data_IF_755598652286
#
_entry.id   IF_755598652286
#
_cell.length_a   1.000
_cell.length_b   1.000
_cell.length_c   1.000
_cell.angle_alpha   90.00
_cell.angle_beta   90.00
_cell.angle_gamma   90.00
#
_symmetry.space_group_name_H-M   'P 1'
#
loop_
_entity.id
_entity.type
_entity.pdbx_description
1 polymer ?
#
# COMPACT_ATOMS: atom_id res chain seq x y z
N UNK A 1 -61.88 7.16 70.39
CA UNK A 1 -60.75 7.79 70.96
C UNK A 1 -59.28 7.17 71.05
N UNK A 2 -59.58 5.87 70.09
CA UNK A 2 -58.60 5.38 69.75
C UNK A 2 -58.03 5.80 68.44
N UNK A 3 -58.60 6.29 67.59
CA UNK A 3 -58.20 6.62 66.15
C UNK A 3 -56.84 7.46 65.46
N UNK A 4 -56.48 8.52 66.47
CA UNK A 4 -55.21 9.77 66.33
C UNK A 4 -54.41 8.83 66.43
N UNK A 5 -54.34 8.16 67.41
CA UNK A 5 -52.75 7.26 67.90
C UNK A 5 -52.03 6.55 66.57
N UNK A 6 -52.97 5.69 65.91
CA UNK A 6 -52.87 5.03 64.91
C UNK A 6 -52.15 5.74 63.29
N UNK A 7 -52.52 7.11 63.17
CA UNK A 7 -52.29 8.04 62.15
C UNK A 7 -51.05 8.64 62.44
N UNK A 8 -50.60 8.65 63.53
CA UNK A 8 -49.20 9.27 63.75
C UNK A 8 -48.09 8.25 63.82
N UNK A 9 -48.41 7.32 64.62
CA UNK A 9 -47.55 5.84 63.81
C UNK A 9 -46.75 5.50 62.29
N UNK A 10 -47.90 5.45 61.62
CA UNK A 10 -47.62 5.11 59.86
C UNK A 10 -47.14 6.39 59.29
N UNK A 11 -47.43 7.59 59.56
CA UNK A 11 -47.23 8.69 58.81
C UNK A 11 -45.60 8.72 59.04
N UNK A 12 -44.65 8.93 59.86
CA UNK A 12 -43.26 8.71 60.13
C UNK A 12 -42.88 7.49 59.29
N UNK A 13 -43.35 6.34 59.52
CA UNK A 13 -42.69 5.23 58.48
C UNK A 13 -43.12 5.27 57.05
N UNK A 14 -44.31 6.14 56.85
CA UNK A 14 -44.34 6.26 55.17
C UNK A 14 -43.40 7.20 54.44
N UNK A 15 -43.04 8.77 55.62
CA UNK A 15 -41.93 9.38 55.20
C UNK A 15 -40.53 9.07 55.13
N UNK A 16 -40.32 8.00 56.04
CA UNK A 16 -39.42 7.26 56.19
C UNK A 16 -38.78 6.50 54.40
N UNK A 17 -40.08 5.47 54.49
CA UNK A 17 -40.07 5.12 52.79
C UNK A 17 -39.65 5.23 51.50
N UNK A 18 -40.51 6.98 51.58
CA UNK A 18 -40.11 7.99 50.33
C UNK A 18 -38.98 7.94 50.47
N UNK A 19 -38.25 8.65 51.78
CA UNK A 19 -37.10 9.47 51.69
C UNK A 19 -36.04 8.00 51.41
N UNK A 20 -36.21 6.92 51.74
CA UNK A 20 -35.25 6.00 51.59
C UNK A 20 -35.58 5.38 50.22
N UNK A 21 -36.42 5.56 49.14
CA UNK A 21 -36.50 5.19 48.00
C UNK A 21 -36.32 6.72 46.96
N UNK A 22 -36.41 7.99 47.33
CA UNK A 22 -35.82 9.20 46.99
C UNK A 22 -34.32 8.96 47.07
N UNK A 23 -33.98 8.83 47.86
CA UNK A 23 -32.31 8.12 48.43
C UNK A 23 -31.36 6.81 47.25
N UNK A 24 -32.75 5.96 47.21
CA UNK A 24 -32.30 4.96 46.66
C UNK A 24 -32.37 5.35 44.86
N UNK A 25 -33.35 5.97 44.08
CA UNK A 25 -33.44 6.74 42.95
C UNK A 25 -31.99 7.53 42.57
N UNK A 26 -31.81 8.20 43.48
CA UNK A 26 -30.66 9.35 43.39
C UNK A 26 -29.33 8.62 43.30
N UNK A 27 -29.34 7.56 44.33
CA UNK A 27 -27.98 6.75 43.91
C UNK A 27 -28.30 5.73 42.54
N UNK A 28 -29.53 5.46 42.81
CA UNK A 28 -29.40 4.50 41.00
C UNK A 28 -29.19 5.46 39.86
N UNK A 29 -29.44 6.62 39.72
CA UNK A 29 -29.06 7.91 38.66
C UNK A 29 -27.81 8.08 38.67
N UNK A 30 -27.53 8.39 40.10
CA UNK A 30 -25.70 8.68 40.16
C UNK A 30 -24.83 6.90 39.47
N UNK A 31 -25.36 6.27 39.49
CA UNK A 31 -24.69 5.21 39.25
C UNK A 31 -24.36 5.02 37.49
N UNK A 32 -25.97 4.99 37.09
CA UNK A 32 -25.77 5.42 35.63
C UNK A 32 -25.44 6.14 35.03
N UNK A 33 -25.12 7.49 35.30
CA UNK A 33 -24.71 8.31 35.10
C UNK A 33 -23.04 8.42 35.24
N UNK A 34 -22.39 7.52 36.28
CA UNK A 34 -20.86 7.14 35.94
C UNK A 34 -20.62 6.36 35.45
N UNK A 35 -22.11 4.85 35.14
CA UNK A 35 -21.38 3.53 33.98
C UNK A 35 -21.19 4.50 32.63
N UNK A 36 -21.97 5.41 32.42
CA UNK A 36 -22.27 5.91 31.19
C UNK A 36 -20.90 7.21 30.76
N UNK A 37 -20.68 7.89 31.81
CA UNK A 37 -19.24 8.96 31.81
C UNK A 37 -17.94 7.64 32.37
N UNK A 38 -18.03 6.79 32.64
CA UNK A 38 -16.62 5.63 32.06
C UNK A 38 -16.54 4.93 31.17
N UNK A 39 -17.78 4.92 30.47
CA UNK A 39 -17.60 4.37 29.37
C UNK A 39 -17.67 5.43 28.00
N UNK A 40 -17.84 6.84 28.17
CA UNK A 40 -17.59 7.75 27.47
C UNK A 40 -16.05 8.21 27.51
N UNK A 41 -14.81 7.97 28.45
CA UNK A 41 -13.77 8.51 28.60
C UNK A 41 -12.82 7.83 28.67
N UNK A 42 -12.37 6.49 27.84
CA UNK A 42 -11.55 5.86 27.71
C UNK A 42 -11.12 5.19 26.42
N UNK A 43 -11.48 6.10 25.62
CA UNK A 43 -10.77 6.36 23.59
C UNK A 43 -9.72 7.13 24.17
N UNK A 44 -8.75 7.37 24.92
CA UNK A 44 -7.29 7.84 24.46
C UNK A 44 -7.42 8.28 23.53
N UNK A 45 -7.87 9.82 22.81
CA UNK A 45 -7.53 9.69 21.28
C UNK A 45 -5.64 9.36 20.83
N UNK A 46 -6.10 8.54 20.58
CA UNK A 46 -4.14 7.66 19.53
C UNK A 46 -3.91 8.68 19.12
N UNK A 47 -2.89 8.97 19.71
CA UNK A 47 -2.29 10.40 18.31
C UNK A 47 -1.98 10.09 17.14
N UNK A 48 -2.28 11.12 16.09
CA UNK A 48 -2.03 11.04 14.47
C UNK A 48 -0.72 10.11 14.20
N UNK A 49 -0.11 8.90 13.86
CA UNK A 49 0.80 8.46 13.08
C UNK A 49 1.09 9.73 11.93
N UNK A 50 2.55 9.71 11.43
CA UNK A 50 3.15 10.82 10.91
C UNK A 50 2.48 11.09 9.52
N UNK A 51 1.78 9.63 8.75
CA UNK A 51 0.87 9.85 7.58
C UNK A 51 0.12 10.75 7.84
N UNK A 52 -0.95 10.09 9.03
CA UNK A 52 -2.32 11.28 9.28
C UNK A 52 -1.76 12.23 9.20
N UNK A 53 -0.99 12.74 9.89
CA UNK A 53 -0.37 13.96 10.69
C UNK A 53 -0.02 15.09 8.67
N UNK A 54 0.38 14.66 7.58
CA UNK A 54 0.62 14.97 6.25
C UNK A 54 -0.47 14.98 5.77
N UNK A 55 -1.49 13.99 6.14
CA UNK A 55 -2.85 13.79 5.37
C UNK A 55 -3.84 15.14 5.66
N UNK A 56 -3.63 15.38 7.32
CA UNK A 56 -4.52 16.54 8.04
C UNK A 56 -4.08 17.58 7.33
N UNK A 57 -2.42 17.97 7.13
CA UNK A 57 -2.10 19.07 6.76
C UNK A 57 -2.21 19.70 5.66
N UNK A 58 -2.15 18.77 4.72
CA UNK A 58 -2.51 18.35 3.12
C UNK A 58 -3.71 18.93 2.81
N UNK A 59 -4.79 18.36 3.71
CA UNK A 59 -6.01 18.73 3.46
C UNK A 59 -6.66 20.31 3.96
N UNK A 60 -6.26 20.57 5.06
CA UNK A 60 -6.02 22.25 6.07
C UNK A 60 -5.76 22.73 5.09
N UNK A 61 -4.18 22.78 4.49
CA UNK A 61 -3.70 23.73 3.53
C UNK A 61 -5.19 23.98 2.07
N UNK A 62 -5.54 22.84 1.59
CA UNK A 62 -6.55 22.69 0.31
C UNK A 62 -5.72 22.57 -0.96
N UNK A 63 -4.53 21.52 -0.20
CA UNK A 63 -4.08 20.79 -1.41
C UNK A 63 -5.06 20.00 -2.37
N UNK A 64 -4.55 20.11 -3.52
CA UNK A 64 -5.23 18.86 -4.09
C UNK A 64 -7.02 19.55 -4.78
N UNK A 65 -7.08 20.15 -4.07
CA UNK A 65 -8.81 21.13 -4.18
C UNK A 65 -9.64 20.13 -3.06
N UNK A 66 -8.12 20.10 -1.70
CA UNK A 66 -9.62 19.12 -0.66
C UNK A 66 -9.67 17.60 -0.86
N UNK A 67 -9.01 17.25 -1.89
CA UNK A 67 -9.41 15.69 -1.95
C UNK A 67 -7.92 14.95 -1.70
N UNK A 68 -8.51 14.08 -1.06
CA UNK A 68 -7.64 12.55 -0.73
C UNK A 68 -8.04 11.03 -1.89
N UNK A 69 -6.60 11.07 -2.47
CA UNK A 69 -6.98 10.00 -3.02
C UNK A 69 -5.43 9.19 -2.92
N UNK A 70 -5.42 7.96 -2.43
CA UNK A 70 -4.48 6.97 -2.44
C UNK A 70 -4.86 5.74 -3.19
N UNK A 71 -3.98 4.99 -3.30
CA UNK A 71 -3.66 3.69 -4.18
C UNK A 71 -3.07 2.50 -3.48
N UNK A 72 -3.54 1.06 -3.73
CA UNK A 72 -2.97 -0.18 -3.40
C UNK A 72 -2.22 -0.35 -4.66
N UNK A 73 -1.15 -0.92 -4.95
CA UNK A 73 -0.34 -0.95 -6.33
C UNK A 73 -0.04 -2.50 -6.26
N UNK A 74 -0.32 -3.58 -6.41
CA UNK A 74 0.14 -4.56 -6.07
C UNK A 74 0.55 -5.07 -7.08
N UNK A 75 1.65 -5.89 -7.49
CA UNK A 75 1.86 -6.62 -8.81
C UNK A 75 1.30 -7.98 -8.69
N UNK A 76 0.27 -8.37 -9.81
CA UNK A 76 -0.48 -9.82 -9.90
C UNK A 76 0.39 -11.01 -10.55
N UNK A 77 1.49 -11.60 -9.45
CA UNK A 77 2.75 -12.10 -9.35
C UNK A 77 2.47 -13.34 -8.50
N UNK A 78 1.64 -12.85 -7.84
CA UNK A 78 1.45 -14.25 -6.50
C UNK A 78 0.38 -14.21 -5.12
N UNK A 79 0.30 -14.44 -4.23
CA UNK A 79 -0.61 -14.29 -3.50
C UNK A 79 -0.29 -13.01 -2.30
N UNK A 80 -1.47 -12.54 -1.69
CA UNK A 80 -0.76 -11.52 -1.10
C UNK A 80 -0.85 -12.40 0.53
N UNK A 81 0.91 -11.80 1.24
CA UNK A 81 0.89 -12.09 2.21
C UNK A 81 0.86 -11.09 3.77
N UNK A 82 1.06 -11.34 4.85
CA UNK A 82 0.84 -10.39 5.72
C UNK A 82 1.70 -9.27 5.79
N UNK A 83 2.25 -9.50 5.22
CA UNK A 83 3.01 -7.66 5.22
C UNK A 83 2.43 -7.07 3.66
N UNK A 84 1.31 -7.46 3.03
CA UNK A 84 0.83 -6.48 2.25
C UNK A 84 -0.70 -5.45 3.29
N UNK A 85 -1.02 -6.81 3.89
CA UNK A 85 -2.28 -6.39 4.83
C UNK A 85 -1.45 -4.64 5.28
N UNK A 86 -0.25 -4.45 5.71
CA UNK A 86 0.29 -3.10 6.26
C UNK A 86 -0.44 -2.38 5.48
N UNK A 87 -0.57 -2.38 4.38
CA UNK A 87 -0.35 -1.56 3.24
C UNK A 87 -1.63 -1.33 2.84
N UNK A 88 -2.01 -2.15 2.71
CA UNK A 88 -3.66 -2.42 2.86
C UNK A 88 -4.23 -1.21 3.60
N UNK A 89 -4.10 -1.50 5.23
CA UNK A 89 -4.37 -0.72 5.86
C UNK A 89 -4.24 0.54 5.84
N UNK A 90 -2.91 0.74 5.58
CA UNK A 90 -2.33 1.99 5.32
C UNK A 90 -3.35 2.73 4.10
N UNK A 91 -3.38 2.50 3.16
CA UNK A 91 -3.93 3.23 2.41
C UNK A 91 -5.46 3.07 2.16
N UNK A 92 -6.05 2.17 2.24
CA UNK A 92 -7.57 1.75 2.36
C UNK A 92 -7.85 2.62 3.45
N UNK A 93 -7.38 2.42 4.82
CA UNK A 93 -8.04 3.00 6.19
C UNK A 93 -7.79 4.55 6.09
N UNK A 94 -6.62 5.41 5.43
CA UNK A 94 -6.32 6.74 5.89
C UNK A 94 -7.62 7.19 4.26
N UNK A 95 -7.88 6.09 3.84
CA UNK A 95 -8.87 6.72 2.41
C UNK A 95 -10.52 6.96 2.97
N UNK A 96 -10.67 5.79 3.85
CA UNK A 96 -11.95 5.87 4.60
C UNK A 96 -11.98 6.83 5.79
N UNK A 97 -10.98 6.78 6.55
CA UNK A 97 -10.73 7.57 7.80
C UNK A 97 -10.90 9.51 7.67
N UNK A 98 -10.26 9.35 6.32
CA UNK A 98 -10.88 11.01 5.78
C UNK A 98 -11.31 11.55 5.07
N UNK A 99 -12.45 10.34 4.61
CA UNK A 99 -13.30 10.39 3.42
C UNK A 99 -12.59 11.11 2.08
N UNK A 100 -11.71 10.08 1.81
CA UNK A 100 -11.27 10.06 0.43
C UNK A 100 -11.58 9.00 0.05
N UNK A 101 -10.75 8.25 -1.32
CA UNK A 101 -10.88 6.98 -2.09
C UNK A 101 -9.69 6.66 -2.35
N UNK A 102 -9.76 4.85 -1.89
CA UNK A 102 -8.12 4.43 -2.63
C UNK A 102 -9.08 3.49 -3.47
N UNK A 103 -7.93 3.68 -4.91
CA UNK A 103 -7.99 2.93 -5.94
C UNK A 103 -7.03 1.27 -6.08
N UNK A 104 -7.78 0.17 -6.55
CA UNK A 104 -7.32 -0.85 -6.64
C UNK A 104 -5.91 -0.82 -8.02
N UNK A 105 -4.51 -0.42 -8.36
CA UNK A 105 -3.66 -0.76 -9.61
C UNK A 105 -3.37 -1.69 -9.38
N UNK A 106 -3.72 -2.80 -10.72
CA UNK A 106 -2.70 -3.75 -11.32
C UNK A 106 -1.39 -3.32 -11.69
N UNK A 107 -0.49 -3.39 -10.87
CA UNK A 107 1.00 -3.01 -11.27
C UNK A 107 1.80 -4.38 -13.03
N UNK A 108 1.22 -4.18 -13.46
CA UNK A 108 1.11 -5.40 -14.57
C UNK A 108 2.17 -4.64 -15.86
N UNK A 109 2.96 -3.65 -15.56
CA UNK A 109 3.60 -3.80 -16.24
C UNK A 109 5.12 -4.76 -17.20
N UNK A 110 5.08 -5.99 -16.70
CA UNK A 110 5.71 -7.02 -16.40
C UNK A 110 5.19 -8.41 -17.05
N UNK A 111 4.80 -8.35 -18.04
CA UNK A 111 4.61 -9.66 -19.01
C UNK A 111 4.80 -10.93 -18.31
N UNK A 112 5.61 -11.19 -17.80
CA UNK A 112 5.93 -12.51 -17.65
C UNK A 112 5.51 -13.40 -16.31
N UNK A 113 5.15 -12.39 -15.31
CA UNK A 113 4.70 -12.94 -14.53
C UNK A 113 3.07 -13.16 -13.89
N UNK A 114 2.66 -12.48 -15.14
CA UNK A 114 0.67 -12.03 -14.24
C UNK A 114 0.05 -13.15 -14.69
N UNK A 115 -1.03 -13.83 -13.56
CA UNK A 115 -1.94 -14.52 -13.95
C UNK A 115 -3.47 -13.98 -13.31
N UNK A 116 -4.63 -13.83 -14.36
CA UNK A 116 -5.62 -13.70 -13.75
C UNK A 116 -6.11 -14.61 -12.09
N UNK A 117 -5.54 -15.51 -12.04
CA UNK A 117 -5.63 -16.37 -10.79
C UNK A 117 -5.22 -15.16 -9.21
N UNK A 118 -4.17 -14.62 -9.89
CA UNK A 118 -3.55 -13.90 -8.80
C UNK A 118 -4.57 -12.07 -8.56
N UNK A 119 -4.98 -11.99 -9.57
CA UNK A 119 -6.04 -10.81 -9.81
C UNK A 119 -7.02 -11.05 -9.02
N UNK A 120 -7.34 -12.14 -9.31
CA UNK A 120 -8.82 -12.82 -8.06
C UNK A 120 -8.81 -12.83 -6.76
N UNK A 121 -7.58 -13.26 -6.19
CA UNK A 121 -6.77 -13.48 -5.49
C UNK A 121 -6.73 -12.11 -3.97
N UNK A 122 -5.70 -11.38 -5.18
CA UNK A 122 -5.79 -9.98 -4.58
C UNK A 122 -7.24 -9.19 -4.41
N UNK A 123 -8.13 -9.38 -5.21
CA UNK A 123 -9.37 -8.53 -4.59
C UNK A 123 -9.95 -9.43 -3.22
N UNK A 124 -10.00 -10.74 -3.60
CA UNK A 124 -10.77 -11.53 -2.58
C UNK A 124 -9.87 -10.89 -1.07
N UNK A 125 -8.70 -10.75 -1.19
CA UNK A 125 -8.31 -10.40 0.16
C UNK A 125 -8.14 -9.47 0.67
N UNK A 126 -8.22 -8.31 -0.42
CA UNK A 126 -9.11 -6.48 0.27
C UNK A 126 -10.38 -6.68 0.25
N UNK A 127 -10.89 -7.78 -0.27
CA UNK A 127 -12.46 -7.77 0.51
C UNK A 127 -12.51 -8.26 1.85
N UNK A 128 -11.49 -9.36 2.12
CA UNK A 128 -12.04 -10.02 3.65
C UNK A 128 -11.50 -9.16 4.28
N UNK A 129 -10.33 -8.58 4.22
CA UNK A 129 -9.93 -6.95 5.16
C UNK A 129 -10.90 -6.64 5.54
N UNK A 130 -11.99 -6.64 4.34
CA UNK A 130 -13.01 -5.37 4.91
C UNK A 130 -13.18 -3.92 4.11
N UNK A 131 -12.02 -4.15 3.10
CA UNK A 131 -12.08 -2.61 1.95
C UNK A 131 -12.60 -2.61 0.94
N UNK A 132 -12.73 -1.75 0.43
CA UNK A 132 -13.82 -1.83 -0.53
C UNK A 132 -12.84 -0.31 -1.54
N UNK A 133 -12.18 -0.92 -2.80
CA UNK A 133 -11.68 0.30 -3.88
C UNK A 133 -12.94 1.00 -4.05
N UNK A 134 -12.19 2.42 -4.64
CA UNK A 134 -12.98 3.09 -5.72
C UNK A 134 -13.32 2.44 -6.95
N UNK A 135 -12.24 2.72 -7.83
CA UNK A 135 -12.15 1.91 -9.34
C UNK A 135 -10.63 1.20 -9.04
N UNK A 136 -10.60 0.00 -10.36
CA UNK A 136 -9.72 -0.74 -10.88
C UNK A 136 -8.46 -0.27 -11.80
N UNK A 137 -7.55 0.39 -11.89
CA UNK A 137 -6.87 0.55 -12.98
C UNK A 137 -5.58 -0.52 -13.21
N UNK A 138 -4.84 -0.58 -14.36
CA UNK A 138 -3.89 -1.36 -14.89
C UNK A 138 -2.48 -0.33 -15.52
N UNK A 139 -1.71 -0.34 -15.10
CA UNK A 139 -0.35 0.07 -15.81
C UNK A 139 -0.49 0.46 -17.41
N UNK A 140 -1.17 -1.10 -17.67
CA UNK A 140 -1.27 -1.08 -19.22
C UNK A 140 -2.21 -0.40 -19.95
N UNK A 141 -2.93 0.33 -19.36
CA UNK A 141 -3.79 1.12 -19.25
C UNK A 141 -3.04 2.80 -19.79
N UNK A 142 -2.07 2.68 -19.48
CA UNK A 142 -1.04 3.92 -19.49
C UNK A 142 -0.10 3.90 -20.81
N UNK A 143 0.37 2.44 -21.18
CA UNK A 143 1.33 2.17 -21.82
C UNK A 143 1.69 3.03 -23.38
N UNK A 144 0.39 3.38 -23.89
CA UNK A 144 0.30 4.99 -24.81
C UNK A 144 1.01 6.33 -24.14
N UNK A 145 0.31 6.53 -23.30
CA UNK A 145 0.91 7.76 -22.79
C UNK A 145 2.29 7.69 -22.35
N UNK A 146 2.47 6.82 -21.76
CA UNK A 146 4.17 6.33 -21.13
C UNK A 146 5.44 6.50 -22.17
N UNK A 147 4.78 5.72 -23.46
CA UNK A 147 5.58 5.97 -24.55
C UNK A 147 5.34 7.36 -25.02
N UNK A 148 4.29 7.56 -25.49
CA UNK A 148 4.88 9.12 -25.99
C UNK A 148 5.38 10.07 -25.38
N UNK A 149 5.64 10.18 -23.85
CA UNK A 149 6.03 10.69 -23.16
C UNK A 149 7.93 10.63 -23.16
N UNK A 150 7.81 9.03 -23.14
CA UNK A 150 9.69 8.53 -23.47
C UNK A 150 10.08 8.86 -24.91
N UNK A 151 9.05 9.06 -25.99
CA UNK A 151 9.39 10.35 -27.18
C UNK A 151 9.75 11.15 -27.26
N UNK A 152 8.53 12.06 -26.24
CA UNK A 152 9.40 13.58 -25.83
C UNK A 152 11.01 13.63 -25.56
N UNK A 153 11.15 13.12 -24.54
CA UNK A 153 12.02 12.66 -23.77
C UNK A 153 13.18 12.72 -24.58
N UNK A 154 12.98 11.97 -25.98
CA UNK A 154 14.49 11.71 -26.91
C UNK A 154 14.28 12.89 -27.57
N UNK A 155 13.21 13.46 -28.05
CA UNK A 155 13.27 14.46 -29.01
C UNK A 155 13.53 15.99 -27.90
N UNK A 156 13.54 15.67 -26.93
CA UNK A 156 14.02 16.78 -25.75
C UNK A 156 15.74 16.13 -25.48
N UNK A 157 16.19 15.69 -26.32
CA UNK A 157 17.47 15.06 -25.69
C UNK A 157 17.52 14.86 -24.38
N UNK A 158 16.54 14.32 -23.62
CA UNK A 158 16.52 14.26 -22.18
C UNK A 158 16.66 12.08 -21.95
N UNK A 159 16.79 11.91 -22.63
CA UNK A 159 17.12 10.17 -23.41
C UNK A 159 17.58 9.72 -24.08
N UNK A 160 18.15 8.63 -24.49
CA UNK A 160 18.87 7.91 -25.71
C UNK A 160 18.80 6.25 -25.32
N UNK A 161 19.27 5.79 -26.31
CA UNK A 161 19.26 4.22 -26.36
C UNK A 161 21.12 4.11 -26.11
N UNK A 162 20.85 3.12 -25.09
CA UNK A 162 22.16 2.19 -24.93
C UNK A 162 21.88 0.66 -25.25
N UNK A 163 23.45 0.76 -26.08
CA UNK A 163 23.09 -0.89 -26.40
C UNK A 163 24.00 -1.71 -25.40
N UNK A 164 24.65 -1.08 -24.62
CA UNK A 164 25.55 -2.09 -23.52
C UNK A 164 24.53 -3.20 -23.00
N UNK A 165 25.81 -4.12 -22.03
CA UNK A 165 25.11 -5.01 -21.50
C UNK A 165 24.72 -4.63 -19.92
N UNK A 166 23.93 -5.83 -19.15
CA UNK A 166 23.21 -5.27 -17.77
C UNK A 166 24.67 -5.01 -17.36
N UNK A 167 25.60 -5.61 -17.15
CA UNK A 167 27.02 -5.60 -16.49
C UNK A 167 27.84 -4.24 -16.81
N UNK A 168 28.04 -3.65 -18.17
CA UNK A 168 28.74 -2.53 -18.34
C UNK A 168 28.01 -1.66 -17.59
N UNK A 169 26.91 -1.29 -17.71
CA UNK A 169 25.83 -0.65 -16.99
C UNK A 169 25.86 0.01 -15.97
N UNK A 170 26.07 -1.51 -15.22
CA UNK A 170 26.41 -1.69 -13.85
C UNK A 170 27.16 -0.67 -13.35
N UNK A 171 28.75 -1.76 -13.83
CA UNK A 171 29.55 -1.17 -13.59
C UNK A 171 29.97 0.26 -14.02
N UNK A 172 29.26 1.32 -15.09
CA UNK A 172 29.49 2.39 -15.12
C UNK A 172 28.64 3.30 -14.47
N UNK A 173 27.57 2.59 -13.75
CA UNK A 173 26.55 3.64 -12.50
C UNK A 173 28.18 4.22 -11.59
N UNK A 174 28.91 3.61 -10.79
CA UNK A 174 29.82 3.50 -10.06
C UNK A 174 29.51 2.86 -8.42
N UNK A 175 29.95 3.75 -7.82
CA UNK A 175 29.62 3.49 -6.28
C UNK A 175 29.04 4.45 -6.19
N UNK A 176 28.28 4.55 -4.89
CA UNK A 176 27.57 5.81 -3.97
C UNK A 176 28.84 6.62 -3.38
N UNK A 177 30.28 6.15 -3.42
CA UNK A 177 30.96 7.24 -2.97
C UNK A 177 32.12 7.85 -4.41
N UNK A 178 32.16 6.93 -5.45
CA UNK A 178 32.91 7.13 -6.62
C UNK A 178 31.54 7.32 -7.62
N UNK A 179 31.48 8.73 -8.98
CA UNK A 179 30.71 9.08 -9.69
C UNK A 179 30.72 7.99 -10.71
N UNK A 180 29.60 7.77 -11.43
CA UNK A 180 29.50 7.26 -12.61
C UNK A 180 30.07 7.61 -13.45
N UNK A 181 30.10 6.66 -15.29
CA UNK A 181 30.80 7.35 -16.11
C UNK A 181 29.82 7.30 -17.50
N UNK A 182 29.71 9.00 -18.04
CA UNK A 182 28.70 8.75 -19.08
C UNK A 182 28.75 7.70 -20.18
N UNK A 183 27.90 6.80 -20.92
CA UNK A 183 27.70 5.82 -21.80
C UNK A 183 28.18 6.44 -23.32
N UNK A 184 28.94 5.81 -23.78
CA UNK A 184 29.55 6.13 -25.22
C UNK A 184 28.27 6.21 -26.11
N UNK A 185 27.10 6.03 -26.06
CA UNK A 185 25.83 6.19 -26.61
C UNK A 185 25.18 7.52 -25.83
N UNK A 186 25.72 7.84 -24.94
CA UNK A 186 24.78 9.16 -24.26
C UNK A 186 24.57 10.48 -24.82
N UNK A 187 25.46 10.23 -26.31
CA UNK A 187 25.23 11.66 -26.93
C UNK A 187 25.20 11.41 -28.19
N UNK A 188 24.32 9.94 -28.52
CA UNK A 188 23.74 9.89 -29.94
C UNK A 188 22.71 10.60 -30.46
N UNK A 189 22.72 11.01 -31.69
CA UNK A 189 21.60 11.62 -32.74
C UNK A 189 20.51 11.64 -32.09
N UNK A 190 19.35 12.49 -32.18
CA UNK A 190 18.19 12.65 -31.77
C UNK A 190 17.25 11.44 -32.42
N UNK A 191 17.40 11.66 -34.01
CA UNK A 191 16.52 10.78 -35.27
C UNK A 191 17.22 9.70 -34.80
N UNK A 192 18.42 8.90 -34.54
CA UNK A 192 18.87 7.73 -34.51
C UNK A 192 18.43 7.03 -33.32
N UNK A 193 18.04 7.33 -31.83
CA UNK A 193 17.49 7.27 -30.91
C UNK A 193 16.02 6.73 -31.07
N UNK A 194 15.19 7.74 -31.85
CA UNK A 194 13.60 7.68 -31.77
C UNK A 194 14.16 6.03 -33.30
N UNK A 195 14.59 5.90 -34.20
CA UNK A 195 14.35 4.89 -34.91
C UNK A 195 14.45 3.63 -33.89
N UNK A 196 15.81 3.77 -33.13
CA UNK A 196 16.06 2.51 -32.24
C UNK A 196 14.91 2.40 -31.11
N UNK A 197 14.36 3.49 -30.69
CA UNK A 197 12.98 2.87 -29.72
C UNK A 197 12.25 2.14 -30.30
N UNK A 198 11.92 2.98 -31.59
CA UNK A 198 10.90 1.93 -32.62
C UNK A 198 11.27 0.86 -32.95
N UNK A 199 12.57 0.67 -33.05
CA UNK A 199 12.91 -0.91 -33.19
C UNK A 199 12.59 -2.00 -31.86
N UNK A 200 13.11 -1.65 -30.84
CA UNK A 200 12.43 -1.71 -29.33
C UNK A 200 11.18 -2.47 -29.56
N UNK A 201 10.24 -1.32 -30.10
CA UNK A 201 8.86 -1.70 -29.96
C UNK A 201 8.35 -2.61 -31.11
N UNK A 202 9.08 -2.95 -32.25
CA UNK A 202 8.76 -3.58 -33.58
C UNK A 202 9.14 -4.99 -33.44
N UNK A 203 10.10 -5.49 -32.22
CA UNK A 203 10.10 -7.07 -32.12
C UNK A 203 11.23 -6.98 -32.93
N UNK A 204 12.08 -6.20 -33.89
CA UNK A 204 13.57 -5.78 -34.90
C UNK A 204 14.56 -6.11 -33.85
N UNK A 205 14.87 -5.75 -32.65
CA UNK A 205 15.54 -5.98 -31.72
C UNK A 205 15.50 -7.44 -30.45
N UNK A 206 16.65 -7.94 -30.27
CA UNK A 206 16.53 -8.89 -29.62
C UNK A 206 16.61 -8.79 -28.02
N UNK A 207 15.64 -9.32 -27.19
CA UNK A 207 15.75 -9.01 -25.60
C UNK A 207 17.15 -8.75 -25.10
N UNK A 208 17.43 -7.75 -24.09
CA UNK A 208 18.74 -7.05 -23.59
C UNK A 208 19.88 -6.65 -25.03
N UNK A 209 18.93 -6.48 -26.21
CA UNK A 209 20.22 -5.77 -26.93
C UNK A 209 20.48 -4.28 -26.91
N UNK A 210 19.60 -4.07 -26.28
CA UNK A 210 19.63 -2.78 -26.01
C UNK A 210 18.53 -2.20 -25.11
N UNK A 211 18.75 -0.78 -24.43
CA UNK A 211 17.35 -0.45 -23.40
C UNK A 211 17.60 1.52 -23.43
N UNK A 212 16.22 2.25 -23.09
CA UNK A 212 16.14 3.32 -23.02
C UNK A 212 16.45 3.99 -21.75
N UNK A 213 17.52 5.07 -21.39
CA UNK A 213 17.50 5.71 -20.33
C UNK A 213 17.46 6.65 -20.67
N UNK A 214 17.19 7.37 -19.38
CA UNK A 214 17.22 8.95 -18.91
C UNK A 214 18.67 9.42 -18.83
N UNK A 215 18.65 10.48 -19.21
CA UNK A 215 19.73 11.60 -19.29
C UNK A 215 19.96 12.48 -18.10
N UNK A 216 20.79 11.81 -16.85
CA UNK A 216 20.49 12.10 -15.39
C UNK A 216 22.08 12.46 -15.86
N UNK A 217 22.09 13.01 -13.97
CA UNK A 217 23.31 13.48 -13.53
C UNK A 217 23.98 11.79 -12.73
N UNK A 218 25.27 11.41 -13.69
CA UNK A 218 26.14 10.42 -13.43
C UNK A 218 26.74 10.44 -12.06
N UNK A 219 27.34 11.84 -11.83
CA UNK A 219 27.48 11.94 -10.32
C UNK A 219 26.59 12.10 -9.11
N UNK A 220 25.49 12.04 -9.35
CA UNK A 220 24.31 11.90 -8.59
C UNK A 220 24.89 10.95 -7.16
N UNK A 221 25.03 11.34 -5.55
CA UNK A 221 25.05 10.49 -4.99
C UNK A 221 24.57 9.12 -4.98
N UNK A 222 22.97 9.72 -5.06
CA UNK A 222 21.83 8.37 -5.51
C UNK A 222 21.91 7.92 -6.44
N UNK A 223 22.61 6.77 -6.47
CA UNK A 223 23.00 5.54 -8.15
C UNK A 223 21.37 5.42 -8.54
N UNK A 224 19.88 5.57 -8.18
CA UNK A 224 19.05 5.60 -8.70
C UNK A 224 18.92 6.62 -9.93
N UNK A 225 19.36 7.60 -9.34
CA UNK A 225 19.65 8.85 -10.33
C UNK A 225 20.85 8.61 -11.84
N UNK A 226 21.17 7.71 -11.50
CA UNK A 226 22.56 7.87 -12.60
C UNK A 226 22.30 7.48 -14.05
N UNK A 227 21.37 7.78 -15.06
CA UNK A 227 21.29 7.92 -16.22
C UNK A 227 20.45 6.17 -16.20
N UNK A 228 19.26 6.17 -15.48
CA UNK A 228 18.39 5.29 -15.04
C UNK A 228 18.30 4.55 -16.41
N UNK A 229 17.83 3.21 -16.00
CA UNK A 229 16.83 2.51 -17.50
C UNK A 229 15.53 2.79 -17.60
N UNK A 230 14.47 3.19 -18.24
CA UNK A 230 13.14 3.89 -18.29
C UNK A 230 12.43 2.54 -18.83
N UNK A 231 13.06 2.41 -20.44
CA UNK A 231 12.34 1.19 -20.65
C UNK A 231 13.17 -0.04 -21.09
N UNK A 232 12.89 -1.29 -21.47
CA UNK A 232 13.65 -2.77 -22.14
C UNK A 232 12.69 -3.02 -22.70
N UNK A 233 12.98 -3.84 -23.61
CA UNK A 233 12.74 -5.31 -24.49
C UNK A 233 12.36 -6.63 -23.53
N UNK A 234 11.20 -7.33 -23.37
CA UNK A 234 10.21 -8.23 -23.34
C UNK A 234 9.63 -9.16 -24.67
N UNK A 235 10.57 -9.85 -24.98
CA UNK A 235 9.48 -10.87 -25.72
C UNK A 235 8.48 -11.90 -25.73
N UNK A 236 7.85 -11.21 -24.88
CA UNK A 236 6.49 -11.98 -24.63
C UNK A 236 4.87 -10.99 -24.74
N UNK A 237 3.72 -11.82 -24.85
CA UNK A 237 2.96 -11.44 -24.86
C UNK A 237 1.96 -10.84 -23.35
N UNK A 238 1.92 -9.47 -23.84
CA UNK A 238 1.21 -9.28 -22.33
C UNK A 238 -0.56 -9.83 -22.42
N UNK A 239 -0.79 -10.09 -21.02
CA UNK A 239 -2.15 -10.87 -21.02
C UNK A 239 -3.43 -9.97 -21.26
N UNK A 240 -3.20 -8.51 -21.12
CA UNK A 240 -4.15 -7.68 -21.95
C UNK A 240 -3.87 -7.04 -22.99
N UNK A 241 -2.91 -6.71 -23.21
CA UNK A 241 -2.54 -5.87 -24.61
C UNK A 241 -1.56 -6.72 -25.56
N UNK A 242 -1.93 -8.44 -25.83
CA UNK A 242 -1.28 -9.18 -26.48
C UNK A 242 0.25 -8.72 -27.16
N UNK A 243 0.27 -8.72 -28.30
CA UNK A 243 1.65 -8.60 -28.76
C UNK A 243 2.00 -7.29 -29.67
N UNK A 244 1.20 -6.09 -28.87
CA UNK A 244 0.98 -4.69 -28.94
C UNK A 244 2.79 -3.83 -28.56
N UNK A 245 3.11 -4.54 -27.80
CA UNK A 245 4.23 -3.79 -27.19
C UNK A 245 5.22 -5.11 -27.25
N UNK A 246 7.00 -4.21 -27.28
CA UNK A 246 7.73 -5.68 -26.99
C UNK A 246 8.55 -4.42 -25.95
N UNK A 247 8.47 -3.41 -26.09
CA UNK A 247 9.53 -2.33 -25.33
C UNK A 247 8.32 -2.06 -23.98
N UNK A 248 9.19 -2.34 -22.49
CA UNK A 248 8.12 -2.18 -21.33
C UNK A 248 8.63 -1.14 -20.88
N UNK A 249 8.05 -0.55 -19.94
CA UNK A 249 8.79 0.63 -19.28
C UNK A 249 9.20 -0.10 -18.03
N UNK A 250 10.12 1.20 -17.38
CA UNK A 250 10.28 0.28 -15.97
C UNK A 250 9.74 1.07 -14.78
N UNK A 251 9.42 0.42 -13.98
CA UNK A 251 9.05 1.02 -12.63
C UNK A 251 9.19 2.38 -12.41
N UNK A 252 10.42 2.56 -11.63
CA UNK A 252 10.40 4.23 -11.99
C UNK A 252 10.46 4.72 -13.00
N UNK A 253 9.84 4.59 -13.95
CA UNK A 253 9.14 5.50 -14.96
C UNK A 253 7.47 5.99 -14.77
N UNK A 254 7.24 4.30 -14.72
CA UNK A 254 5.64 4.31 -15.44
C UNK A 254 4.96 4.95 -13.83
N UNK A 255 5.63 4.28 -12.97
CA UNK A 255 4.83 4.40 -11.03
C UNK A 255 4.41 5.98 -10.97
N UNK A 256 5.17 6.79 -11.06
CA UNK A 256 4.56 8.10 -10.82
C UNK A 256 3.80 8.74 -11.89
N UNK A 257 4.13 8.68 -12.86
CA UNK A 257 3.20 9.39 -14.02
C UNK A 257 1.64 8.29 -14.54
N UNK A 258 1.22 7.21 -13.75
CA UNK A 258 0.44 6.49 -13.42
C UNK A 258 -0.72 7.01 -12.29
N UNK A 259 0.26 7.15 -11.33
CA UNK A 259 -0.38 8.06 -10.25
C UNK A 259 -1.05 9.85 -10.36
N UNK A 260 -0.06 10.24 -11.34
CA UNK A 260 -0.33 11.37 -11.99
C UNK A 260 -2.18 11.18 -12.41
N UNK A 261 -1.76 10.41 -13.90
CA UNK A 261 -3.17 9.98 -14.72
C UNK A 261 -4.58 9.72 -14.14
N UNK A 262 -4.24 9.16 -12.84
CA UNK A 262 -4.92 8.48 -11.94
C UNK A 262 -5.93 9.67 -10.87
N UNK A 263 -4.83 10.30 -10.80
CA UNK A 263 -5.66 11.49 -10.16
C UNK A 263 -5.17 11.43 -8.48
N UNK A 264 -4.13 10.56 -8.09
CA UNK A 264 -3.63 10.44 -6.84
C UNK A 264 -2.89 11.41 -6.22
N UNK A 265 -3.05 11.31 -4.66
CA UNK A 265 -2.34 12.68 -4.14
C UNK A 265 -1.72 11.92 -2.97
N UNK A 266 -2.00 11.25 -2.62
CA UNK A 266 -0.77 10.65 -2.04
C UNK A 266 -0.38 9.10 -1.71
N UNK A 267 1.10 9.49 -2.47
CA UNK A 267 1.41 7.79 -2.82
C UNK A 267 2.10 7.12 -2.01
N UNK A 268 1.03 6.40 -0.76
CA UNK A 268 1.49 5.66 0.30
C UNK A 268 2.39 4.66 -0.18
N UNK A 269 3.68 3.92 0.08
CA UNK A 269 4.45 2.99 0.01
C UNK A 269 5.28 2.53 1.12
N UNK A 270 6.58 1.81 0.94
CA UNK A 270 7.70 1.42 2.06
C UNK A 270 8.86 2.01 1.47
N UNK A 271 8.85 1.88 3.16
CA UNK A 271 10.54 2.54 3.03
C UNK A 271 11.73 2.52 1.78
N UNK A 272 11.39 1.25 1.59
CA UNK A 272 12.73 0.87 0.15
C UNK A 272 12.71 1.73 -1.08
N UNK A 273 11.22 2.28 -1.10
CA UNK A 273 11.25 3.19 -2.01
C UNK A 273 11.89 4.76 -1.83
N UNK A 274 12.33 5.03 -0.64
CA UNK A 274 13.10 6.22 -0.30
C UNK A 274 14.27 6.57 -1.22
N UNK A 275 14.90 5.64 -1.62
CA UNK A 275 16.06 6.26 -2.56
C UNK A 275 15.11 6.45 -4.05
N UNK A 276 14.08 5.77 -4.54
CA UNK A 276 13.61 6.21 -5.97
C UNK A 276 12.59 7.16 -5.80
N UNK A 277 12.19 7.88 -4.67
CA UNK A 277 11.54 8.90 -4.83
C UNK A 277 11.72 10.22 -5.35
N UNK A 278 13.60 10.49 -5.34
CA UNK A 278 13.65 11.83 -6.37
C UNK A 278 13.46 11.24 -7.66
N UNK A 279 13.37 10.21 -8.03
CA UNK A 279 13.00 9.96 -9.62
C UNK A 279 11.47 9.52 -9.61
N UNK A 280 10.87 9.58 -8.78
CA UNK A 280 9.29 9.48 -9.06
C UNK A 280 8.98 10.86 -9.20
N UNK A 281 9.50 12.14 -8.22
CA UNK A 281 9.38 13.63 -8.70
C UNK A 281 10.07 13.84 -9.60
N UNK A 282 10.89 13.73 -10.39
CA UNK A 282 11.85 13.98 -11.71
C UNK A 282 10.75 14.10 -12.67
N UNK A 283 10.06 12.12 -12.82
CA UNK A 283 9.62 12.35 -13.78
C UNK A 283 7.99 12.93 -13.84
N UNK A 284 7.24 13.19 -12.59
CA UNK A 284 6.15 13.94 -12.72
C UNK A 284 6.40 15.54 -13.37
N UNK A 285 7.89 16.19 -12.48
CA UNK A 285 8.00 17.50 -13.08
C UNK A 285 8.30 17.27 -14.72
N UNK A 286 8.89 16.77 -14.88
CA UNK A 286 8.80 16.71 -16.73
C UNK A 286 7.87 16.55 -17.23
N UNK A 287 7.01 15.38 -16.91
CA UNK A 287 5.79 15.04 -17.21
C UNK A 287 4.68 16.22 -17.40
N UNK A 288 4.66 17.20 -16.11
CA UNK A 288 4.10 18.42 -16.47
C UNK A 288 4.74 19.78 -16.83
N UNK A 289 5.80 19.72 -17.18
CA UNK A 289 6.62 20.76 -17.98
C UNK A 289 6.29 20.76 -19.33
N UNK A 290 5.36 22.03 -19.80
CA UNK A 290 5.30 22.25 -21.17
C UNK A 290 3.68 21.77 -21.17
N UNK A 291 3.17 21.39 -20.28
CA UNK A 291 1.39 20.40 -20.75
C UNK A 291 0.77 21.64 -19.98
N UNK A 292 -1.12 21.33 -20.18
CA UNK A 292 -1.92 22.18 -19.46
C UNK A 292 -2.31 21.03 -18.72
N UNK A 293 -1.59 20.31 -18.01
CA UNK A 293 -1.87 19.07 -17.21
C UNK A 293 -2.59 19.84 -16.13
N UNK A 294 -3.90 18.97 -15.78
CA UNK A 294 -4.21 19.27 -14.29
C UNK A 294 -3.20 19.79 -12.95
N UNK A 295 -4.10 20.60 -12.37
CA UNK A 295 -3.14 21.24 -11.29
C UNK A 295 -3.29 20.44 -10.06
N UNK A 296 -2.71 18.96 -9.80
CA UNK A 296 -2.65 18.36 -8.74
C UNK A 296 -1.17 17.70 -9.00
N UNK A 297 -0.59 17.47 -8.09
CA UNK A 297 0.79 16.67 -7.64
C UNK A 297 0.61 15.56 -7.10
N UNK A 298 0.67 14.05 -7.34
CA UNK A 298 0.85 13.49 -6.23
C UNK A 298 2.45 13.51 -5.70
N UNK A 299 1.80 13.23 -4.38
CA UNK A 299 3.14 13.04 -3.79
C UNK A 299 3.74 11.99 -2.53
N UNK A 300 4.72 11.08 -3.03
CA UNK A 300 4.89 10.07 -2.33
C UNK A 300 5.78 10.08 -0.80
N UNK A 301 4.98 9.34 -0.61
CA UNK A 301 5.24 8.56 1.71
C UNK A 301 5.69 7.82 1.66
N UNK A 302 6.74 7.08 2.77
CA UNK A 302 7.21 5.98 2.71
C UNK A 302 6.89 5.30 4.45
N UNK A 303 6.69 4.16 4.70
CA UNK A 303 6.43 3.96 5.90
C UNK A 303 7.25 3.12 5.78
N UNK A 304 7.14 2.10 7.47
CA UNK A 304 8.14 1.03 7.80
C UNK A 304 7.30 -0.23 6.94
N UNK A 305 7.89 -1.75 6.46
CA UNK A 305 7.44 -2.28 6.18
C UNK A 305 6.90 -3.69 7.62
N UNK A 306 6.31 -4.56 7.19
CA UNK A 306 5.96 -5.32 8.26
C UNK A 306 7.04 -6.28 8.39
N UNK A 307 7.57 -6.47 9.21
CA UNK A 307 9.19 -7.82 9.83
C UNK A 307 8.56 -8.43 10.65
N UNK A 308 8.50 -9.54 10.68
CA UNK A 308 7.70 -10.34 11.52
C UNK A 308 8.41 -11.41 11.91
N UNK A 309 8.76 -11.99 12.90
CA UNK A 309 9.33 -13.09 13.70
C UNK A 309 9.51 -14.24 13.50
N UNK A 310 9.28 -15.48 12.90
CA UNK A 310 9.48 -16.72 12.37
C UNK A 310 8.86 -16.58 11.14
N UNK A 311 8.70 -15.44 10.23
CA UNK A 311 7.95 -15.31 9.02
C UNK A 311 8.50 -15.33 8.28
N UNK A 312 8.66 -15.96 6.52
CA UNK A 312 9.71 -15.52 5.84
C UNK A 312 8.20 -15.09 4.79
N UNK A 313 8.78 -13.69 4.22
CA UNK A 313 7.54 -12.78 3.29
C UNK A 313 8.60 -12.44 1.76
N UNK A 314 9.14 -13.66 1.57
CA UNK A 314 9.88 -13.62 0.41
C UNK A 314 8.60 -13.93 -0.70
N UNK A 315 8.00 -13.49 -1.97
CA UNK A 315 7.22 -13.83 -2.63
C UNK A 315 7.95 -14.88 -3.17
N UNK A 316 8.97 -14.89 -4.01
CA UNK A 316 10.14 -16.06 -4.67
C UNK A 316 10.17 -17.51 -3.36
N UNK A 317 10.67 -17.49 -2.72
CA UNK A 317 10.68 -18.58 -1.57
C UNK A 317 9.05 -18.74 -1.31
N UNK A 318 8.19 -18.39 -0.92
CA UNK A 318 7.11 -18.96 -0.82
C UNK A 318 6.31 -19.67 -2.34
N UNK A 319 6.70 -18.97 -3.32
CA UNK A 319 6.43 -19.79 -4.91
C UNK A 319 6.87 -20.89 -5.13
N UNK A 320 8.52 -20.77 -4.25
CA UNK A 320 9.20 -22.37 -4.58
C UNK A 320 8.55 -23.59 -3.57
N UNK A 321 8.68 -22.90 -1.97
CA UNK A 321 7.55 -24.30 -1.35
C UNK A 321 6.52 -24.45 -2.08
N UNK A 322 5.48 -23.88 -2.64
CA UNK A 322 4.18 -23.91 -3.28
C UNK A 322 4.63 -25.06 -4.70
N UNK A 323 5.17 -24.50 -5.73
CA UNK A 323 6.05 -25.51 -6.78
C UNK A 323 6.89 -26.47 -6.25
N UNK A 324 7.83 -26.81 -5.24
CA UNK A 324 7.89 -27.99 -5.07
C UNK A 324 7.20 -28.94 -4.06
N UNK A 325 5.81 -28.55 -3.84
CA UNK A 325 5.09 -29.39 -3.49
C UNK A 325 4.98 -29.86 -1.84
N UNK A 326 5.97 -28.79 -1.26
CA UNK A 326 6.22 -28.68 -0.09
C UNK A 326 5.08 -27.87 0.93
N UNK A 327 4.28 -27.59 0.52
CA UNK A 327 2.98 -26.84 0.81
C UNK A 327 1.78 -27.41 -0.16
N UNK A 328 0.46 -27.70 0.46
CA UNK A 328 -0.60 -27.71 -0.52
C UNK A 328 -1.12 -26.72 -1.19
N UNK A 329 -0.40 -25.31 -1.34
CA UNK A 329 -1.08 -24.23 -1.92
C UNK A 329 -0.42 -23.09 -1.34
N UNK A 330 -1.09 -22.22 -2.22
CA UNK A 330 -0.77 -20.79 -1.39
C UNK A 330 -1.60 -20.17 0.11
N UNK A 331 -3.17 -20.99 0.06
CA UNK A 331 -3.62 -21.00 1.54
C UNK A 331 -3.30 -21.99 2.14
N UNK A 332 -2.21 -22.75 2.20
CA UNK A 332 -2.08 -24.08 2.91
C UNK A 332 -1.84 -23.01 4.15
N UNK A 333 -2.37 -23.34 5.51
CA UNK A 333 -2.19 -22.91 6.94
C UNK A 333 -1.09 -22.46 7.51
N UNK A 334 0.22 -22.89 6.81
CA UNK A 334 2.07 -22.84 7.12
C UNK A 334 1.82 -21.35 6.41
N UNK A 335 1.52 -21.07 5.38
CA UNK A 335 1.80 -19.92 4.74
C UNK A 335 1.75 -18.98 5.11
N UNK A 336 2.49 -17.78 5.49
CA UNK A 336 1.92 -16.27 5.36
C UNK A 336 1.10 -15.59 4.79
N UNK A 337 0.58 -16.49 3.54
CA UNK A 337 -0.18 -15.88 3.14
C UNK A 337 -1.53 -15.29 3.82
N UNK A 338 -2.52 -14.38 3.01
CA UNK A 338 -3.66 -13.95 3.91
C UNK A 338 -4.57 -15.00 4.00
N UNK A 339 -4.88 -15.54 2.36
CA UNK A 339 -5.60 -16.87 2.55
C UNK A 339 -5.51 -18.59 3.50
N UNK A 340 -3.91 -17.91 3.51
CA UNK A 340 -3.72 -19.09 4.57
C UNK A 340 -3.80 -18.80 5.69
N UNK A 341 -3.58 -17.68 6.42
CA UNK A 341 -4.17 -16.85 7.66
C UNK A 341 -5.71 -17.45 7.57
N UNK A 342 -6.51 -16.80 6.59
CA UNK A 342 -8.10 -16.70 6.92
C UNK A 342 -8.15 -18.66 6.91
N UNK A 343 -7.91 -19.38 6.28
CA UNK A 343 -8.12 -20.90 6.00
C UNK A 343 -7.39 -21.52 7.01
N UNK A 344 -6.54 -20.44 8.16
CA UNK A 344 -6.06 -21.30 9.79
C UNK A 344 -6.92 -20.57 10.82
N UNK A 345 -7.93 -19.79 10.26
CA UNK A 345 -8.92 -19.19 11.48
C UNK A 345 -8.69 -17.94 11.63
N UNK A 346 -8.17 -17.06 11.15
CA UNK A 346 -7.81 -15.42 11.57
C UNK A 346 -8.41 -15.14 11.12
N UNK A 347 -9.33 -14.02 11.79
CA UNK A 347 -10.33 -13.26 11.19
C UNK A 347 -9.44 -11.50 10.38
N UNK A 348 -10.23 -10.71 9.91
CA UNK A 348 -9.55 -9.42 9.51
C UNK A 348 -9.51 -8.38 10.02
N UNK A 349 -10.47 -8.76 11.78
CA UNK A 349 -10.59 -7.62 12.88
C UNK A 349 -9.23 -7.98 13.38
N UNK A 350 -8.68 -9.36 13.62
CA UNK A 350 -7.86 -9.47 14.71
C UNK A 350 -6.13 -9.30 13.96
N UNK A 351 -6.69 -9.34 12.40
CA UNK A 351 -4.92 -8.96 11.46
C UNK A 351 -5.05 -6.80 11.61
N UNK A 352 -6.28 -6.09 11.29
CA UNK A 352 -6.57 -4.78 11.37
C UNK A 352 -5.99 -4.37 12.62
N UNK A 353 -6.07 -4.90 13.87
CA UNK A 353 -5.81 -4.65 15.12
C UNK A 353 -4.52 -5.21 15.56
N UNK A 354 -3.64 -5.90 14.85
CA UNK A 354 -2.18 -6.57 15.05
C UNK A 354 -1.69 -5.50 14.54
N UNK A 355 -2.03 -5.04 12.74
CA UNK A 355 -1.54 -3.91 12.27
C UNK A 355 -1.66 -2.18 13.31
N UNK A 356 -2.80 -2.07 13.77
CA UNK A 356 -2.91 -0.96 14.41
C UNK A 356 -1.93 -0.52 15.79
N UNK A 357 -1.76 -2.15 16.18
CA UNK A 357 -0.82 -1.92 17.44
C UNK A 357 1.07 -1.64 17.27
N UNK A 358 1.17 -2.23 15.66
CA UNK A 358 2.36 -1.78 15.93
C UNK A 358 2.94 -0.83 15.26
N UNK A 359 1.53 -0.13 14.75
CA UNK A 359 1.84 1.17 14.04
C UNK A 359 2.89 1.22 13.00
N UNK A 360 2.30 2.61 12.44
CA UNK A 360 3.45 3.16 11.35
C UNK A 360 4.58 4.55 11.69
N UNK A 361 5.66 4.08 10.94
CA UNK A 361 6.96 4.46 11.59
C UNK A 361 7.83 4.69 10.18
N UNK A 362 9.00 5.64 10.44
CA UNK A 362 10.19 5.88 9.42
C UNK A 362 11.35 4.80 9.67
N UNK A 363 11.40 4.28 10.11
CA UNK A 363 12.18 3.06 11.10
C UNK A 363 11.71 1.67 10.78
N UNK A 364 12.57 0.86 9.89
CA UNK A 364 12.37 -1.03 10.30
C UNK A 364 12.27 -1.05 11.72
N UNK A 365 11.22 -1.93 11.97
CA UNK A 365 11.24 -2.85 13.43
C UNK A 365 10.85 -3.60 12.93
N UNK A 366 11.31 -4.48 13.54
CA UNK A 366 11.27 -6.50 13.80
C UNK A 366 9.91 -6.32 15.22
N UNK A 367 8.72 -6.87 14.43
CA UNK A 367 8.13 -7.32 15.06
C UNK A 367 7.70 -8.82 15.69
N UNK A 368 6.99 -8.94 17.05
CA UNK A 368 6.75 -10.65 17.84
C UNK A 368 5.88 -11.13 16.79
N UNK A 369 5.71 -12.12 16.67
CA UNK A 369 4.69 -12.91 15.84
C UNK A 369 3.58 -13.39 16.87
N UNK A 370 4.25 -13.47 18.33
CA UNK A 370 3.07 -13.43 19.83
C UNK A 370 2.03 -12.22 19.70
N UNK A 371 2.18 -10.64 19.02
CA UNK A 371 1.39 -9.63 18.97
C UNK A 371 0.24 -9.79 17.93
N UNK A 372 0.76 -11.20 16.72
CA UNK A 372 -0.14 -11.62 15.92
C UNK A 372 -1.52 -12.31 17.09
N UNK A 373 -0.53 -13.23 17.48
CA UNK A 373 -1.51 -14.28 18.22
C UNK A 373 -2.15 -13.62 19.50
N UNK A 374 -1.94 -12.73 19.99
CA UNK A 374 -2.35 -11.82 20.84
C UNK A 374 -3.89 -11.07 20.51
N UNK A 375 -3.67 -10.32 19.32
CA UNK A 375 -4.74 -9.69 18.93
C UNK A 375 -5.79 -10.98 18.46
N UNK A 376 -5.22 -11.67 18.07
CA UNK A 376 -6.19 -12.94 17.73
C UNK A 376 -6.86 -13.33 18.56
N UNK A 377 -6.09 -13.90 19.46
CA UNK A 377 -7.34 -13.97 20.90
C UNK A 377 -7.94 -13.61 21.67
N UNK A 378 -7.57 -12.07 21.29
CA UNK A 378 -8.51 -11.17 21.68
C UNK A 378 -9.73 -10.86 20.69
N UNK A 379 -9.60 -10.95 19.99
CA UNK A 379 -10.72 -11.26 19.18
C UNK A 379 -11.74 -12.28 19.23
N UNK A 380 -11.10 -13.49 19.19
CA UNK A 380 -11.68 -14.59 19.25
C UNK A 380 -12.50 -14.60 20.43
N UNK A 381 -11.72 -14.58 22.11
CA UNK A 381 -12.25 -14.20 22.96
C UNK A 381 -13.69 -13.30 23.11
N UNK A 382 -13.76 -11.93 22.39
CA UNK A 382 -14.85 -11.12 22.51
C UNK A 382 -16.03 -11.89 21.70
N UNK A 383 -15.41 -13.02 20.73
CA UNK A 383 -16.87 -13.41 19.30
C UNK A 383 -17.30 -14.62 19.46
N UNK A 384 -15.93 -15.32 19.46
CA UNK A 384 -16.21 -16.82 19.18
C UNK A 384 -17.22 -17.54 20.06
N UNK A 385 -18.53 -18.34 19.75
CA UNK A 385 -19.19 -19.11 20.90
C UNK A 385 -17.77 -20.53 21.19
N UNK A 386 -18.35 -20.44 22.42
CA UNK A 386 -17.48 -21.31 23.54
C UNK A 386 -18.34 -22.25 23.56
N UNK A 387 -18.17 -23.66 23.32
CA UNK A 387 -19.11 -25.08 23.88
C UNK A 387 -17.76 -25.67 24.62
N UNK A 388 -18.86 -26.57 25.24
CA UNK A 388 -17.98 -27.57 26.49
C UNK A 388 -18.83 -29.18 25.56
N UNK A 389 -17.40 -29.97 25.62
CA UNK A 389 -17.91 -31.07 24.98
C UNK A 389 -17.20 -32.37 26.12
N UNK A 390 -17.92 -33.36 26.49
CA UNK A 390 -17.05 -34.13 27.58
C UNK A 390 -17.44 -35.29 26.48
N UNK A 391 -15.83 -35.98 26.21
CA UNK A 391 -15.44 -37.04 25.16
C UNK A 391 -15.78 -38.29 26.37
N UNK A 392 -16.47 -39.56 26.48
CA UNK A 392 -16.70 -40.38 26.83
C UNK A 392 -15.20 -41.59 26.52
#
# INVERSE_FOLDING_TARGET
LLIPYYYRKYESDFHFLIVSLQALLIITQNRLVMTETTHAESSEKKGLNFVEEIVVEDLKAGKNNGRLQTRFPPEPNGYLHIGHAKAICMDFGIAEKYGGVCNLRLDDTNPIKEDTEYVEAIKEDIQWLGFKWGKIYHASDYFQQLWDFAVRLIKEGKAYIDEQSSEQIAEQKGTPTQPGTPSPYRDRPIEENLELFNKMNSGEAEEGSMVLRAKLDMANPNMHFRDPIIYRIINKEHHRTGSKWKAYPMYDFAHGQSDYFEGVTHSICTLEFVPHRPLYDHFIDELKEGNDLADHRPRQIEFNRLNLTYTVMSKRKLLALVKEGLVNGWDDPRMPTLCGFRRRGYSPEAIRKFIDMIGYTKFDALNDFAMLEAALREDLNARATRVSAVLN
#
